data_IF_846920239017
#
_entry.id   IF_846920239017
#
_cell.length_a   1.000
_cell.length_b   1.000
_cell.length_c   1.000
_cell.angle_alpha   90.00
_cell.angle_beta   90.00
_cell.angle_gamma   90.00
#
_symmetry.space_group_name_H-M   'P 1'
#
loop_
_entity.id
_entity.type
_entity.pdbx_description
1 polymer ?
#
# COMPACT_ATOMS: atom_id res chain seq x y z
N UNK A 1 23.83 -0.98 16.77
CA UNK A 1 22.55 -1.30 17.48
C UNK A 1 22.40 -2.27 16.19
N UNK A 2 21.95 -3.53 16.19
CA UNK A 2 21.53 -4.26 15.12
C UNK A 2 20.04 -4.19 14.68
N UNK A 3 19.34 -3.28 13.83
CA UNK A 3 18.27 -3.37 13.20
C UNK A 3 18.01 -4.20 12.77
N UNK A 4 16.24 -4.88 12.68
CA UNK A 4 15.71 -6.32 12.09
C UNK A 4 15.09 -5.59 11.38
N UNK A 5 15.36 -6.60 9.75
CA UNK A 5 14.29 -6.35 8.38
C UNK A 5 13.34 -6.46 8.79
N UNK A 6 12.04 -5.89 8.50
CA UNK A 6 10.60 -6.43 8.42
C UNK A 6 9.63 -5.64 7.56
N UNK A 7 9.33 -7.19 6.83
CA UNK A 7 8.89 -6.59 5.17
C UNK A 7 7.26 -6.68 5.59
N UNK A 8 6.98 -5.39 5.27
CA UNK A 8 5.54 -5.10 5.31
C UNK A 8 5.11 -5.02 3.69
N UNK A 9 5.21 -6.04 2.85
CA UNK A 9 4.73 -6.47 1.59
C UNK A 9 4.10 -7.55 1.33
N UNK A 10 2.71 -7.62 0.43
CA UNK A 10 2.40 -8.71 0.16
C UNK A 10 2.78 -9.40 -0.84
N UNK A 11 2.61 -10.80 -0.72
CA UNK A 11 3.14 -11.41 -2.24
C UNK A 11 1.77 -11.61 -3.03
N UNK A 12 2.30 -10.91 -4.06
CA UNK A 12 1.43 -11.56 -5.42
C UNK A 12 1.65 -13.15 -5.60
N UNK A 13 0.28 -12.88 -6.07
CA UNK A 13 0.58 -14.92 -6.05
C UNK A 13 -0.50 -15.00 -7.51
N UNK A 14 -0.19 -15.57 -8.19
CA UNK A 14 -0.80 -15.92 -9.53
C UNK A 14 -2.04 -15.86 -9.43
N UNK A 15 -3.19 -15.51 -10.20
CA UNK A 15 -4.84 -15.60 -10.48
C UNK A 15 -5.42 -14.84 -9.00
N UNK A 16 -4.48 -13.87 -7.97
CA UNK A 16 -4.76 -13.66 -6.78
C UNK A 16 -5.60 -12.09 -7.67
N UNK A 17 -6.96 -12.04 -7.36
CA UNK A 17 -8.36 -11.18 -7.43
C UNK A 17 -8.41 -10.47 -8.74
N UNK A 18 -8.05 -11.48 -10.40
CA UNK A 18 -7.65 -11.50 -11.60
C UNK A 18 -6.67 -10.27 -11.83
N UNK A 19 -5.95 -9.70 -10.86
CA UNK A 19 -5.08 -8.26 -11.29
C UNK A 19 -3.68 -8.99 -11.10
N UNK A 20 -3.56 -9.99 -11.19
CA UNK A 20 -1.60 -10.62 -11.72
C UNK A 20 -1.93 -12.05 -12.05
N UNK A 21 -1.07 -12.09 -13.12
CA UNK A 21 -0.77 -13.09 -14.04
C UNK A 21 0.88 -13.32 -13.82
N UNK A 22 1.45 -14.32 -13.77
CA UNK A 22 2.78 -15.08 -13.98
C UNK A 22 2.50 -16.17 -14.99
N UNK A 23 3.01 -16.15 -16.14
CA UNK A 23 3.14 -16.99 -16.95
C UNK A 23 4.85 -18.01 -17.37
N UNK A 24 4.90 -19.14 -16.58
CA UNK A 24 6.16 -19.43 -16.93
C UNK A 24 6.37 -20.00 -18.17
N UNK A 25 7.82 -19.71 -18.72
CA UNK A 25 8.15 -20.56 -20.01
C UNK A 25 9.40 -20.63 -20.33
N UNK A 26 10.08 -21.60 -21.47
CA UNK A 26 11.55 -21.64 -21.33
C UNK A 26 11.72 -20.64 -23.26
N UNK A 27 12.49 -20.00 -23.00
CA UNK A 27 12.82 -18.87 -24.09
C UNK A 27 13.12 -20.02 -25.46
N UNK A 28 12.79 -19.97 -26.39
CA UNK A 28 13.63 -20.61 -27.57
C UNK A 28 15.10 -20.39 -27.72
N UNK A 29 15.81 -21.60 -27.97
CA UNK A 29 17.71 -21.33 -27.65
C UNK A 29 18.20 -21.35 -26.19
N UNK A 30 17.09 -21.22 -24.82
CA UNK A 30 17.70 -21.33 -23.76
C UNK A 30 17.00 -22.14 -23.03
N UNK A 31 17.46 -23.59 -23.34
CA UNK A 31 17.04 -24.88 -22.79
C UNK A 31 17.27 -25.11 -21.36
N UNK A 32 16.04 -25.31 -20.03
CA UNK A 32 16.54 -25.17 -19.16
C UNK A 32 16.84 -24.04 -18.49
N UNK A 33 16.25 -22.96 -18.92
CA UNK A 33 16.14 -21.20 -18.39
C UNK A 33 14.51 -20.92 -18.07
N UNK A 34 14.05 -20.76 -17.31
CA UNK A 34 12.93 -20.62 -16.79
C UNK A 34 12.71 -18.99 -16.84
N UNK A 35 12.06 -18.50 -17.76
CA UNK A 35 10.87 -17.23 -17.80
C UNK A 35 9.96 -16.75 -17.40
N UNK A 36 9.43 -15.81 -17.13
CA UNK A 36 8.06 -15.26 -17.02
C UNK A 36 7.61 -14.00 -18.22
N UNK A 37 6.55 -14.34 -18.24
CA UNK A 37 5.39 -13.12 -18.52
C UNK A 37 4.91 -12.32 -17.56
N UNK A 38 5.14 -11.30 -16.55
CA UNK A 38 3.79 -11.12 -16.03
C UNK A 38 2.99 -9.87 -16.54
N UNK A 39 1.86 -9.88 -16.29
CA UNK A 39 1.04 -9.08 -16.76
C UNK A 39 0.14 -9.15 -15.39
N UNK A 40 -0.29 -7.25 -14.98
CA UNK A 40 -0.77 -7.31 -13.71
C UNK A 40 -1.20 -5.73 -13.68
N UNK A 41 -2.31 -5.49 -12.85
CA UNK A 41 -2.96 -3.99 -12.70
C UNK A 41 -1.13 -3.45 -12.02
N UNK A 42 -1.37 -2.10 -11.68
CA UNK A 42 -0.30 -1.29 -11.46
C UNK A 42 -0.82 -1.06 -10.37
N UNK A 43 -1.75 -1.47 -9.72
CA UNK A 43 -2.20 -0.63 -8.28
C UNK A 43 -2.28 -2.51 -7.29
N UNK A 44 -1.72 -3.01 -8.01
CA UNK A 44 -1.99 -4.48 -7.38
C UNK A 44 -1.22 -4.68 -6.29
N UNK A 45 -1.72 -5.42 -5.06
CA UNK A 45 -1.02 -5.54 -3.49
C UNK A 45 -0.76 -4.75 -3.10
N UNK A 46 0.43 -4.77 -2.53
CA UNK A 46 1.25 -3.58 -1.67
C UNK A 46 2.07 -2.70 -2.81
N UNK A 47 1.60 -1.52 -2.94
CA UNK A 47 1.79 -0.26 -4.48
C UNK A 47 2.04 1.23 -3.83
N UNK A 48 2.93 1.68 -4.61
CA UNK A 48 2.68 3.24 -4.72
C UNK A 48 2.09 3.69 -5.54
N UNK A 49 1.46 5.19 -5.27
CA UNK A 49 0.63 5.86 -6.19
C UNK A 49 1.31 7.00 -6.72
N UNK A 50 1.34 7.49 -7.98
CA UNK A 50 2.43 8.73 -8.43
C UNK A 50 1.08 9.93 -8.48
N UNK A 51 1.85 10.94 -8.28
CA UNK A 51 1.21 12.45 -8.16
C UNK A 51 0.31 12.48 -9.93
N UNK A 52 0.78 11.77 -10.84
CA UNK A 52 0.44 11.91 -12.26
C UNK A 52 -0.75 11.28 -11.74
N UNK A 53 -1.13 10.19 -10.83
CA UNK A 53 -2.84 9.63 -10.94
C UNK A 53 -3.69 10.02 -11.19
N UNK A 54 -3.98 11.34 -10.58
CA UNK A 54 -4.98 12.65 -10.80
C UNK A 54 -4.98 14.11 -11.26
N UNK A 55 -3.52 13.88 -11.65
CA UNK A 55 -2.86 15.36 -12.13
C UNK A 55 -2.12 15.11 -13.47
N UNK A 56 -2.23 15.71 -14.71
CA UNK A 56 -2.22 15.58 -15.60
C UNK A 56 -0.51 15.87 -15.79
N UNK A 57 -0.57 17.26 -15.26
CA UNK A 57 1.19 17.70 -15.19
C UNK A 57 2.37 17.23 -13.78
N UNK A 58 1.71 16.53 -12.81
CA UNK A 58 1.77 15.71 -11.92
C UNK A 58 3.13 14.87 -12.73
N UNK A 59 4.19 14.45 -11.65
CA UNK A 59 5.35 13.64 -12.06
C UNK A 59 4.93 12.23 -11.79
N UNK A 60 5.14 11.41 -12.67
CA UNK A 60 4.64 9.62 -12.92
C UNK A 60 6.06 9.52 -12.34
N UNK A 61 6.08 7.71 -12.09
CA UNK A 61 7.37 7.32 -11.21
C UNK A 61 8.54 7.18 -11.46
N UNK A 62 8.86 7.90 -12.78
CA UNK A 62 10.65 7.96 -13.69
C UNK A 62 10.74 9.41 -13.12
N UNK A 63 9.71 10.38 -12.88
CA UNK A 63 9.87 11.61 -12.10
C UNK A 63 10.16 11.76 -10.91
N UNK A 64 9.44 11.24 -9.74
CA UNK A 64 9.61 11.08 -8.30
C UNK A 64 10.99 10.59 -7.76
N UNK A 65 11.25 11.75 -6.79
CA UNK A 65 13.09 11.77 -5.95
C UNK A 65 12.66 10.72 -5.43
N UNK A 66 14.10 9.80 -5.76
CA UNK A 66 14.48 8.56 -4.56
C UNK A 66 14.25 8.84 -3.36
N UNK A 67 14.71 10.21 -2.66
CA UNK A 67 14.51 10.12 -1.39
C UNK A 67 13.41 10.52 -0.96
N UNK A 68 12.05 10.39 -1.62
CA UNK A 68 10.44 10.51 -1.41
C UNK A 68 10.34 8.97 -0.37
N UNK A 69 10.76 8.05 -1.11
CA UNK A 69 11.11 6.48 -0.91
C UNK A 69 11.59 6.37 0.75
N UNK A 70 12.95 6.62 0.96
CA UNK A 70 14.01 5.90 1.79
C UNK A 70 13.97 6.98 3.08
N UNK A 71 13.98 6.93 3.86
CA UNK A 71 14.37 7.60 5.35
C UNK A 71 13.48 7.29 6.68
N UNK A 72 13.88 8.05 7.60
CA UNK A 72 13.34 8.19 9.03
C UNK A 72 11.74 8.40 8.67
N UNK A 73 10.83 7.75 9.97
CA UNK A 73 9.64 8.10 9.78
C UNK A 73 9.33 7.48 10.79
N UNK A 74 7.61 7.27 10.97
CA UNK A 74 6.93 6.92 12.49
C UNK A 74 5.56 5.89 12.26
N UNK A 75 5.26 4.91 12.54
CA UNK A 75 4.37 4.05 12.57
C UNK A 75 3.45 4.15 13.98
N UNK A 76 2.16 4.24 13.53
CA UNK A 76 0.97 3.80 14.66
C UNK A 76 -0.01 3.03 14.10
N UNK A 77 -0.42 2.53 15.61
CA UNK A 77 -1.46 1.44 15.59
C UNK A 77 -2.26 2.32 15.95
N UNK A 78 -3.52 2.29 15.11
CA UNK A 78 -4.32 3.46 15.74
C UNK A 78 -5.93 2.59 16.15
N UNK A 79 -6.53 2.58 17.11
CA UNK A 79 -7.42 1.51 17.93
C UNK A 79 -8.79 2.25 17.13
N UNK A 80 -9.43 1.15 16.61
CA UNK A 80 -10.94 1.59 15.84
C UNK A 80 -11.85 0.95 16.03
N UNK A 81 -13.14 1.41 16.12
CA UNK A 81 -14.17 1.08 16.88
C UNK A 81 -15.52 0.99 16.01
N UNK A 82 -16.38 0.55 16.12
CA UNK A 82 -17.47 1.08 14.93
C UNK A 82 -18.17 2.33 15.03
N UNK A 83 -18.19 3.02 15.91
CA UNK A 83 -18.36 4.76 16.38
C UNK A 83 -17.12 5.15 16.22
N UNK A 84 -15.94 5.08 16.11
CA UNK A 84 -14.74 5.66 15.45
C UNK A 84 -13.85 4.86 15.03
N UNK A 85 -14.21 4.62 13.53
CA UNK A 85 -13.43 3.99 12.32
C UNK A 85 -12.95 5.12 11.44
N UNK A 86 -13.23 6.12 11.66
CA UNK A 86 -12.72 7.37 11.05
C UNK A 86 -10.95 7.52 11.48
N UNK A 87 -10.02 7.71 10.53
CA UNK A 87 -8.65 8.65 11.01
C UNK A 87 -8.70 9.85 10.02
N UNK A 88 -8.93 10.98 11.06
CA UNK A 88 -8.62 11.83 10.86
C UNK A 88 -8.02 13.06 11.67
N UNK A 89 -8.18 14.33 11.22
CA UNK A 89 -7.04 14.58 11.95
C UNK A 89 -6.47 15.25 12.97
N UNK A 90 -7.48 14.83 14.11
CA UNK A 90 -7.37 14.66 15.95
C UNK A 90 -7.00 13.29 16.33
N UNK A 91 -7.06 12.36 15.45
CA UNK A 91 -6.33 10.67 16.02
C UNK A 91 -4.84 10.72 15.08
N UNK A 92 -4.76 11.09 13.87
CA UNK A 92 -3.44 11.62 13.78
C UNK A 92 -2.45 13.04 14.64
N UNK A 93 -3.42 13.90 15.02
CA UNK A 93 -2.55 14.66 15.98
C UNK A 93 -2.08 13.86 17.75
N UNK A 94 -3.15 12.70 17.91
CA UNK A 94 -3.06 12.57 19.23
C UNK A 94 -1.83 11.27 19.30
N UNK A 95 -1.40 10.85 17.74
CA UNK A 95 -0.40 9.39 17.55
C UNK A 95 0.59 10.05 16.97
N UNK A 96 0.97 11.14 16.47
CA UNK A 96 1.86 11.70 15.83
C UNK A 96 2.39 13.26 16.31
N UNK A 97 1.41 13.77 16.70
CA UNK A 97 1.07 15.41 16.92
C UNK A 97 2.79 16.16 17.06
N UNK A 98 3.70 15.41 18.34
CA UNK A 98 5.03 15.50 18.88
C UNK A 98 6.14 15.26 18.21
N UNK A 99 5.88 14.07 17.81
CA UNK A 99 6.87 13.30 17.31
C UNK A 99 7.12 13.70 15.83
N UNK A 100 6.27 13.91 15.15
CA UNK A 100 6.18 14.14 13.50
C UNK A 100 7.35 15.10 12.99
N UNK A 101 8.29 14.63 12.24
CA UNK A 101 9.15 15.46 11.86
C UNK A 101 9.16 15.68 10.60
N UNK A 102 9.30 17.30 10.14
CA UNK A 102 9.26 17.22 8.27
C UNK A 102 10.06 16.50 7.64
N UNK A 103 9.32 16.07 6.35
CA UNK A 103 10.36 14.75 5.60
C UNK A 103 10.11 13.31 5.80
N UNK A 104 9.76 13.67 7.08
CA UNK A 104 9.00 11.76 8.25
C UNK A 104 8.33 11.04 6.88
N UNK A 105 8.36 9.77 6.81
CA UNK A 105 7.71 8.91 6.35
C UNK A 105 6.71 8.27 7.15
N UNK A 106 5.05 8.46 7.01
CA UNK A 106 3.84 8.42 7.85
C UNK A 106 3.59 6.81 7.54
N UNK A 107 3.62 6.01 8.48
CA UNK A 107 3.58 4.54 8.21
C UNK A 107 1.32 4.25 9.65
N UNK A 108 0.52 4.56 8.84
CA UNK A 108 -0.86 4.49 9.41
C UNK A 108 -1.46 3.05 9.84
N UNK A 109 -1.10 2.39 10.55
CA UNK A 109 -1.81 0.88 11.01
C UNK A 109 -2.76 1.36 11.89
N UNK A 110 -4.07 -0.09 11.73
CA UNK A 110 -5.16 0.39 12.75
C UNK A 110 -5.59 -1.09 13.20
N UNK A 111 -6.10 -0.98 14.44
CA UNK A 111 -6.49 -2.54 15.03
C UNK A 111 -8.07 -2.13 15.57
N UNK A 112 -8.55 -3.31 15.17
CA UNK A 112 -10.17 -3.88 15.52
C UNK A 112 -10.77 -4.40 14.46
N UNK A 113 -11.32 -5.65 15.73
CA UNK A 113 -12.49 -6.32 14.74
C UNK A 113 -13.68 -5.81 13.75
N UNK A 114 -13.65 -6.10 12.60
CA UNK A 114 -15.30 -6.34 11.93
C UNK A 114 -15.71 -4.78 11.63
N UNK A 115 -14.48 -4.04 12.18
CA UNK A 115 -14.34 -2.45 10.93
C UNK A 115 -14.05 -1.77 10.41
N UNK A 116 -13.97 -1.87 9.06
CA UNK A 116 -13.16 -1.56 8.03
C UNK A 116 -12.34 0.14 8.28
N UNK A 117 -11.80 0.66 9.03
CA UNK A 117 -11.05 2.04 8.60
C UNK A 117 -10.99 2.84 7.64
N UNK A 118 -11.37 3.93 8.12
CA UNK A 118 -11.43 4.95 6.83
C UNK A 118 -10.30 6.18 6.95
N UNK A 119 -9.33 6.42 5.80
CA UNK A 119 -8.58 7.27 5.82
C UNK A 119 -9.53 8.73 5.17
N UNK A 120 -9.52 9.93 5.90
CA UNK A 120 -10.36 11.07 5.56
C UNK A 120 -9.54 12.39 4.77
N UNK A 121 -10.28 13.04 4.48
CA UNK A 121 -9.65 14.31 3.96
C UNK A 121 -9.04 15.05 4.89
N UNK A 122 -9.50 14.92 5.62
CA UNK A 122 -8.88 15.93 7.42
C UNK A 122 -7.12 15.22 7.40
N UNK A 123 -7.50 13.52 7.48
CA UNK A 123 -6.20 13.01 7.56
C UNK A 123 -4.77 13.74 6.60
N UNK A 124 -5.58 13.14 5.24
CA UNK A 124 -4.42 13.75 4.30
C UNK A 124 -3.63 15.43 4.35
N UNK A 125 -5.02 16.06 4.55
CA UNK A 125 -4.30 17.37 4.73
C UNK A 125 -3.56 17.86 5.68
N UNK A 126 -3.59 17.05 6.64
CA UNK A 126 -3.27 17.21 8.51
C UNK A 126 -1.83 16.72 8.07
N UNK A 127 -1.51 15.49 7.16
CA UNK A 127 -0.02 14.87 6.69
C UNK A 127 0.53 15.33 5.57
N UNK A 128 0.05 16.60 4.85
CA UNK A 128 0.77 17.22 4.00
C UNK A 128 1.35 18.41 4.62
N UNK A 129 0.40 19.29 5.80
CA UNK A 129 0.99 20.32 6.60
C UNK A 129 1.77 20.26 7.07
N UNK A 130 1.76 19.06 8.09
CA UNK A 130 2.91 18.60 9.04
C UNK A 130 4.10 18.08 7.93
N UNK A 131 4.19 17.88 6.70
CA UNK A 131 5.28 17.78 5.64
C UNK A 131 5.28 16.40 6.09
N UNK A 132 4.77 15.23 6.02
CA UNK A 132 5.09 14.46 5.48
C UNK A 132 5.75 13.84 4.17
N UNK A 133 6.66 13.42 3.88
CA UNK A 133 7.25 13.16 2.48
C UNK A 133 6.35 11.86 1.77
N UNK A 134 6.37 10.91 2.54
CA UNK A 134 5.24 9.56 1.74
C UNK A 134 4.68 9.34 3.15
N UNK A 135 3.05 8.96 2.49
CA UNK A 135 2.30 8.21 3.49
C UNK A 135 2.21 6.66 3.46
N UNK A 136 1.52 6.34 3.92
CA UNK A 136 1.79 4.76 3.67
C UNK A 136 0.78 4.04 4.62
N UNK A 137 -0.41 3.17 3.95
CA UNK A 137 -1.45 2.67 4.61
C UNK A 137 -1.15 1.52 4.79
N UNK A 138 -1.55 0.94 6.20
CA UNK A 138 -1.93 -0.88 6.00
C UNK A 138 -3.14 -0.99 5.47
N UNK A 139 -3.02 -2.59 5.27
CA UNK A 139 -3.76 -3.43 4.71
C UNK A 139 -5.22 -3.61 5.57
N UNK A 140 -6.68 -3.24 4.78
CA UNK A 140 -7.72 -2.88 5.89
C UNK A 140 -8.26 -1.79 6.00
N UNK A 141 -7.52 -0.77 5.65
CA UNK A 141 -7.95 0.75 5.65
C UNK A 141 -8.02 1.55 4.35
N UNK A 142 -9.45 1.40 4.30
CA UNK A 142 -10.25 2.26 3.25
C UNK A 142 -9.90 3.69 3.11
N UNK A 143 -10.01 4.48 2.36
CA UNK A 143 -9.52 5.57 1.49
C UNK A 143 -11.20 6.51 1.14
N UNK A 144 -11.26 7.48 1.86
CA UNK A 144 -12.71 7.29 2.28
C UNK A 144 -13.94 6.62 2.68
N UNK A 145 -15.23 7.38 2.61
CA UNK A 145 -15.98 6.69 2.98
C UNK A 145 -17.29 6.13 1.70
N UNK A 146 -17.73 5.08 2.04
CA UNK A 146 -18.14 4.08 0.64
C UNK A 146 -19.42 4.96 -0.09
N UNK A 147 -20.10 6.23 0.43
CA UNK A 147 -21.19 6.49 0.14
C UNK A 147 -21.55 8.18 0.65
N UNK A 148 -19.83 8.96 0.90
CA UNK A 148 -19.49 10.11 1.00
C UNK A 148 -19.13 11.30 -0.65
N UNK A 149 -19.51 11.91 0.22
CA UNK A 149 -19.01 13.22 -1.54
C UNK A 149 -17.41 13.61 -1.48
N UNK A 150 -16.65 13.50 -0.43
CA UNK A 150 -15.33 12.99 -0.66
C UNK A 150 -14.63 11.96 -0.94
N UNK A 151 -14.83 11.63 -2.16
CA UNK A 151 -14.07 10.26 -3.09
C UNK A 151 -12.72 10.37 -2.47
N UNK A 152 -12.36 8.92 -3.01
CA UNK A 152 -11.16 8.57 -3.13
C UNK A 152 -10.44 9.19 -3.97
N UNK A 153 -10.64 10.02 -4.73
CA UNK A 153 -9.71 11.11 -5.29
C UNK A 153 -9.49 12.49 -4.78
N UNK A 154 -10.82 12.87 -4.32
CA UNK A 154 -10.39 14.12 -3.72
C UNK A 154 -8.97 14.46 -2.13
N UNK A 155 -9.58 13.06 -1.36
CA UNK A 155 -8.30 12.76 -0.63
C UNK A 155 -6.99 12.36 -1.16
N UNK A 156 -6.72 11.73 -1.90
CA UNK A 156 -5.50 11.32 -2.85
C UNK A 156 -4.85 12.56 -3.57
N UNK A 157 -5.98 13.23 -4.09
CA UNK A 157 -5.37 14.25 -4.67
C UNK A 157 -4.37 15.43 -3.79
N UNK A 158 -5.22 15.36 -2.46
CA UNK A 158 -4.19 16.36 -1.24
C UNK A 158 -3.06 15.99 -1.29
N UNK A 159 -2.86 15.15 -1.22
CA UNK A 159 -1.18 14.21 -1.07
C UNK A 159 -0.81 14.58 -2.27
N UNK A 160 -1.05 13.67 -3.42
CA UNK A 160 -0.58 13.48 -4.42
C UNK A 160 -0.25 14.53 -5.61
N UNK A 161 -1.16 16.17 -5.24
CA UNK A 161 -1.13 16.87 -6.19
C UNK A 161 -0.06 17.99 -5.41
N UNK A 162 0.45 17.65 -4.39
CA UNK A 162 2.05 18.50 -3.65
C UNK A 162 2.84 17.04 -3.78
N UNK A 163 3.33 16.49 -4.65
CA UNK A 163 3.83 15.28 -4.99
C UNK A 163 4.41 14.67 -3.29
N UNK A 164 3.25 14.84 -2.87
CA UNK A 164 3.45 13.44 -1.33
C UNK A 164 3.14 12.22 -2.03
N UNK A 165 3.79 11.12 -2.28
CA UNK A 165 3.35 9.70 -3.06
C UNK A 165 2.79 8.54 -1.73
N UNK A 166 2.02 8.21 -2.35
CA UNK A 166 1.37 7.20 -0.96
C UNK A 166 1.59 5.81 -1.37
N UNK A 167 1.39 5.10 -0.07
CA UNK A 167 1.61 3.09 -0.39
C UNK A 167 0.32 2.87 0.00
N UNK A 168 -0.22 1.88 -0.10
CA UNK A 168 -1.57 0.81 0.31
C UNK A 168 -0.73 -0.12 0.42
N UNK A 169 -1.89 -0.65 1.27
CA UNK A 169 -1.78 -2.29 1.56
C UNK A 169 -0.74 -2.76 2.02
N UNK A 170 0.06 -2.30 3.16
CA UNK A 170 1.27 -2.94 3.90
C UNK A 170 0.31 -4.10 4.26
N UNK A 171 1.52 -5.37 5.09
CA UNK A 171 1.36 -6.21 5.65
C UNK A 171 1.92 -5.97 6.74
N UNK A 172 1.64 -7.11 8.00
CA UNK A 172 3.11 -7.51 9.20
C UNK A 172 3.45 -6.02 9.92
N UNK A 173 2.51 -4.72 9.87
CA UNK A 173 2.49 -3.61 10.53
C UNK A 173 2.82 -4.19 12.12
N UNK A 174 1.87 -4.69 12.50
CA UNK A 174 1.98 -5.42 13.67
C UNK A 174 2.50 -6.12 14.37
N UNK A 175 4.00 -6.24 13.83
CA UNK A 175 5.50 -6.53 14.26
C UNK A 175 6.16 -5.42 14.08
N UNK A 176 6.07 -4.44 13.91
CA UNK A 176 7.37 -3.49 13.85
C UNK A 176 6.81 -2.71 15.29
N UNK A 177 7.88 -2.95 15.99
CA UNK A 177 8.35 -2.69 17.67
C UNK A 177 8.75 -1.52 17.77
N UNK A 178 9.07 -0.25 17.18
CA UNK A 178 9.56 0.76 17.81
C UNK A 178 8.59 2.14 16.86
N UNK A 179 7.86 2.75 17.27
CA UNK A 179 7.88 4.27 16.98
C UNK A 179 8.35 4.91 15.48
N UNK A 180 9.36 5.29 15.75
CA UNK A 180 10.26 5.72 14.57
C UNK A 180 11.66 5.13 14.31
N UNK A 181 11.62 4.61 12.94
CA UNK A 181 12.21 3.87 12.56
C UNK A 181 12.29 3.84 10.98
N UNK A 182 13.56 3.27 9.78
CA UNK A 182 13.43 3.82 8.83
C UNK A 182 13.25 2.92 7.68
N UNK A 183 12.68 3.87 6.87
CA UNK A 183 11.48 2.66 5.86
C UNK A 183 11.93 2.85 4.49
N UNK A 184 11.69 2.11 3.65
CA UNK A 184 12.24 1.95 2.28
C UNK A 184 10.73 1.55 1.43
N UNK A 185 10.37 1.97 0.05
CA UNK A 185 10.19 2.31 -0.36
C UNK A 185 9.88 2.36 -2.08
N UNK A 186 11.12 1.89 -2.29
CA UNK A 186 11.76 2.12 -3.87
C UNK A 186 10.78 1.29 -4.85
N UNK A 187 10.00 2.28 -6.19
CA UNK A 187 9.07 1.53 -7.09
C UNK A 187 10.09 1.69 -8.13
N UNK A 188 10.18 0.91 -9.23
CA UNK A 188 10.96 0.75 -10.38
C UNK A 188 10.22 2.32 -11.04
N UNK A 189 11.20 3.03 -11.40
CA UNK A 189 11.27 3.93 -12.31
C UNK A 189 10.86 3.76 -13.44
N UNK A 190 9.18 3.59 -14.28
CA UNK A 190 8.49 3.87 -14.75
C UNK A 190 7.72 4.68 -15.56
N UNK A 191 8.84 4.72 -16.90
CA UNK A 191 7.66 6.30 -17.15
C UNK A 191 6.05 6.44 -17.91
N UNK A 192 5.47 7.35 -17.48
CA UNK A 192 3.95 7.16 -17.91
C UNK A 192 3.61 6.61 -16.89
N UNK A 193 4.16 5.80 -15.87
CA UNK A 193 2.97 4.83 -15.26
C UNK A 193 2.60 5.73 -13.86
N UNK A 194 1.46 5.21 -13.40
CA UNK A 194 0.94 6.34 -12.51
C UNK A 194 0.91 5.37 -10.86
N UNK A 195 1.19 4.07 -11.01
CA UNK A 195 1.26 3.38 -9.47
C UNK A 195 1.77 2.15 -10.12
N UNK A 196 2.82 1.82 -8.86
CA UNK A 196 3.90 0.11 -9.00
C UNK A 196 3.71 -0.89 -7.95
N UNK A 197 3.68 -2.13 -8.05
CA UNK A 197 4.26 -2.97 -7.05
C UNK A 197 5.15 -2.33 -6.27
N UNK A 198 4.94 -2.27 -4.60
CA UNK A 198 6.44 -1.74 -3.82
C UNK A 198 6.77 -3.04 -3.05
N UNK A 199 8.38 -3.00 -3.08
CA UNK A 199 8.99 -4.15 -1.57
C UNK A 199 8.77 -3.02 -1.01
N UNK A 200 8.15 -2.64 0.31
CA UNK A 200 8.11 -1.78 1.52
C UNK A 200 8.61 -2.29 2.64
N UNK A 201 9.87 -1.90 3.31
CA UNK A 201 10.93 -2.33 4.21
C UNK A 201 10.83 -1.69 5.46
N UNK A 202 11.12 -1.94 6.70
CA UNK A 202 11.10 -1.42 7.66
C UNK A 202 12.21 -1.86 8.19
N UNK A 203 13.37 -0.84 8.78
CA UNK A 203 14.86 -0.80 9.47
C UNK A 203 13.81 -0.75 11.18
N UNK A 204 13.67 -1.72 11.24
CA UNK A 204 13.21 -1.76 12.96
C UNK A 204 14.57 -2.08 14.10
N UNK A 205 14.82 -0.90 14.66
CA UNK A 205 15.53 -1.17 15.64
C UNK A 205 15.77 -2.10 17.08
N UNK A 206 13.81 -2.67 16.85
CA UNK A 206 14.14 -3.27 18.11
C UNK A 206 13.40 -2.43 19.20
N UNK A 207 13.18 -2.69 20.17
CA UNK A 207 12.27 -2.46 21.44
C UNK A 207 13.33 -1.89 22.10
N UNK A 208 13.32 -0.57 22.71
CA UNK A 208 14.56 -0.17 23.70
C UNK A 208 14.45 -1.61 24.64
N UNK A 209 15.35 -1.52 25.40
CA UNK A 209 15.29 -3.14 26.38
C UNK A 209 14.78 -2.20 27.54
N UNK A 210 15.15 -1.08 27.72
CA UNK A 210 13.69 0.10 29.21
C UNK A 210 12.42 -0.08 28.98
N UNK A 211 11.88 0.03 27.43
CA UNK A 211 10.56 -0.51 27.27
C UNK A 211 9.84 -1.82 27.22
N UNK A 212 10.80 -2.46 27.06
CA UNK A 212 10.36 -4.01 27.07
C UNK A 212 10.15 -4.30 28.33
N UNK A 213 11.02 -4.03 29.66
CA UNK A 213 11.01 -4.19 30.86
C UNK A 213 9.55 -3.98 30.85
N UNK A 214 9.41 -2.24 31.03
CA UNK A 214 7.95 -1.82 30.93
C UNK A 214 6.87 -2.78 30.66
N UNK A 215 6.64 -3.13 29.78
CA UNK A 215 5.99 -4.46 28.99
C UNK A 215 5.84 -5.27 29.87
N UNK A 216 6.92 -6.17 30.15
CA UNK A 216 6.99 -7.34 30.87
C UNK A 216 6.37 -7.26 31.86
N UNK A 217 6.45 -5.55 32.86
CA UNK A 217 6.00 -5.03 33.89
C UNK A 217 4.17 -5.20 33.76
N UNK A 218 3.87 -4.30 32.32
CA UNK A 218 2.61 -4.18 32.53
C UNK A 218 1.61 -4.91 32.07
N UNK A 219 2.40 -6.22 31.64
CA UNK A 219 1.62 -7.78 31.40
C UNK A 219 1.67 -8.85 32.39
N UNK A 220 2.92 -8.61 33.43
CA UNK A 220 2.54 -8.98 34.84
C UNK A 220 1.82 -8.71 35.84
N UNK A 221 1.22 -6.98 35.89
CA UNK A 221 0.03 -6.79 36.98
C UNK A 221 -1.02 -7.10 36.03
N UNK A 222 -1.28 -7.54 34.83
CA UNK A 222 -2.53 -7.92 34.12
C UNK A 222 -2.81 -9.24 34.22
N UNK A 223 -2.10 -9.85 34.89
CA UNK A 223 -2.13 -11.46 35.11
C UNK A 223 -2.68 -11.47 37.21
N UNK A 224 -2.08 -10.48 37.57
CA UNK A 224 -2.64 -10.73 38.81
C UNK A 224 -4.05 -10.65 39.47
N UNK A 225 -5.37 -10.04 38.83
CA UNK A 225 -6.49 -10.48 39.24
C UNK A 225 -7.35 -11.25 38.82
N UNK A 226 -6.88 -12.16 38.12
CA UNK A 226 -7.42 -13.51 37.86
C UNK A 226 -8.23 -13.67 39.51
N UNK A 227 -9.47 -13.94 39.95
CA UNK A 227 -9.73 -14.58 41.18
C UNK A 227 -9.88 -15.78 40.65
N UNK A 228 -9.71 -16.86 41.82
CA UNK A 228 -9.81 -18.65 41.37
C UNK A 228 -11.30 -18.76 40.62
N UNK A 229 -11.88 -19.56 40.08
CA UNK A 229 -13.06 -19.84 39.62
C UNK A 229 -13.73 -20.85 41.11
N UNK A 230 -15.10 -20.67 41.41
CA UNK A 230 -16.23 -21.22 42.06
C UNK A 230 -15.99 -22.96 42.10
N UNK A 231 -15.17 -23.46 42.94
CA UNK A 231 -15.50 -25.02 43.03
C UNK A 231 -16.41 -25.06 42.54
N UNK A 232 -17.06 -25.96 41.31
CA UNK A 232 -18.51 -26.46 41.01
C UNK A 232 -18.18 -28.20 41.88
N UNK A 233 -19.52 -28.00 42.72
CA UNK A 233 -19.72 -30.15 43.26
C UNK A 233 -20.28 -30.67 42.21
N UNK A 234 -19.42 -32.08 42.39
CA UNK A 234 -19.83 -33.07 40.96
C UNK A 234 -21.48 -33.65 42.01
N UNK A 235 -22.14 -33.99 40.86
CA UNK A 235 -23.44 -34.52 41.27
C UNK A 235 -23.83 -35.59 40.28
N UNK A 236 -23.81 -37.22 40.44
CA UNK A 236 -23.91 -38.45 39.56
C UNK A 236 -25.31 -38.39 39.56
N UNK A 237 -25.17 -38.62 37.88
CA UNK A 237 -26.86 -39.77 37.58
C UNK A 237 -26.47 -39.36 36.25
N UNK A 238 -26.15 -40.87 35.59
CA UNK A 238 -27.07 -42.00 35.27
C UNK A 238 -27.92 -42.19 33.77
N UNK A 239 -27.27 -43.07 33.47
CA UNK A 239 -28.06 -44.20 32.16
C UNK A 239 -28.69 -43.39 31.46
N UNK A 240 -28.11 -43.41 29.79
CA UNK A 240 -28.89 -44.22 28.57
C UNK A 240 -28.45 -43.78 27.43
N UNK A 241 -27.62 -45.53 26.80
CA UNK A 241 -27.78 -44.84 25.40
C UNK A 241 -28.98 -45.86 25.13
N UNK A 242 -29.10 -46.74 23.74
CA UNK A 242 -29.08 -46.03 21.95
C UNK A 242 -29.78 -45.68 21.59
N UNK A 243 -30.06 -44.87 20.44
CA UNK A 243 -30.83 -45.35 18.94
C UNK A 243 -30.39 -44.62 17.87
N UNK A 244 -29.62 -45.72 16.80
CA UNK A 244 -29.90 -45.81 15.07
C UNK A 244 -30.39 -44.56 14.57
N UNK A 245 -29.71 -44.64 13.40
CA UNK A 245 -30.28 -44.45 12.13
C UNK A 245 -30.46 -42.95 11.41
N UNK A 246 -30.00 -42.71 10.17
CA UNK A 246 -29.56 -42.94 9.15
C UNK A 246 -29.04 -41.79 7.93
N UNK A 247 -28.64 -42.75 6.81
CA UNK A 247 -28.29 -42.01 5.39
C UNK A 247 -28.95 -40.70 4.79
N UNK A 248 -28.40 -39.42 4.53
CA UNK A 248 -28.33 -39.57 3.35
C UNK A 248 -27.64 -38.64 1.72
N UNK A 249 -26.89 -39.12 1.26
CA UNK A 249 -26.23 -38.36 0.58
C UNK A 249 -26.72 -37.65 -0.35
N UNK A 250 -26.76 -36.46 -1.04
CA UNK A 250 -27.47 -36.09 -2.54
C UNK A 250 -26.15 -35.25 -2.93
N UNK A 251 -25.63 -35.84 -4.05
CA UNK A 251 -25.35 -35.54 -5.20
C UNK A 251 -25.91 -34.03 -5.89
N UNK A 252 -25.14 -33.41 -6.32
CA UNK A 252 -26.09 -32.58 -7.46
C UNK A 252 -25.24 -32.96 -8.96
N UNK A 253 -26.19 -33.02 -10.02
CA UNK A 253 -25.75 -33.68 -11.35
C UNK A 253 -25.52 -32.34 -12.38
N UNK A 254 -24.63 -32.88 -12.79
CA UNK A 254 -23.97 -32.15 -14.11
C UNK A 254 -25.82 -31.80 -15.02
N UNK A 255 -25.71 -30.93 -15.53
CA UNK A 255 -26.20 -30.47 -17.16
C UNK A 255 -25.54 -29.17 -18.04
N UNK A 256 -24.87 -29.95 -19.08
CA UNK A 256 -24.44 -29.51 -20.23
C UNK A 256 -25.94 -28.51 -20.50
N UNK A 257 -25.23 -27.15 -21.12
CA UNK A 257 -26.07 -26.33 -22.28
C UNK A 257 -25.00 -25.70 -22.86
N UNK A 258 -23.87 -26.27 -23.87
CA UNK A 258 -23.46 -25.60 -25.21
C UNK A 258 -24.94 -24.19 -26.03
N UNK A 259 -24.37 -22.92 -26.12
CA UNK A 259 -24.81 -22.20 -26.64
C UNK A 259 -23.82 -21.48 -27.39
N UNK A 260 -23.86 -22.01 -28.68
CA UNK A 260 -22.74 -21.22 -29.89
C UNK A 260 -23.57 -19.29 -29.95
N UNK A 261 -22.67 -18.59 -29.87
CA UNK A 261 -22.49 -17.68 -30.00
C UNK A 261 -21.49 -16.87 -31.34
N UNK A 262 -21.87 -17.31 -32.33
CA UNK A 262 -21.48 -16.21 -33.72
C UNK A 262 -21.48 -15.19 -33.40
N UNK A 263 -20.53 -14.10 -33.78
CA UNK A 263 -19.92 -13.06 -33.27
C UNK A 263 -19.00 -12.69 -34.71
N UNK A 264 -19.61 -12.61 -35.97
CA UNK A 264 -18.80 -11.79 -36.70
C UNK A 264 -19.29 -10.45 -36.71
N UNK A 265 -18.35 -9.33 -36.22
CA UNK A 265 -18.63 -8.07 -35.97
C UNK A 265 -17.14 -7.41 -36.36
N UNK A 266 -17.22 -7.25 -38.22
CA UNK A 266 -16.32 -6.52 -38.80
C UNK A 266 -16.00 -4.89 -38.60
N UNK A 267 -15.17 -4.26 -37.97
CA UNK A 267 -15.02 -2.89 -37.77
C UNK A 267 -14.55 -2.39 -38.76
N UNK A 268 -14.71 -1.70 -39.52
CA UNK A 268 -13.97 -0.54 -40.74
C UNK A 268 -12.52 0.03 -39.88
N UNK A 269 -11.50 -0.30 -40.88
CA UNK A 269 -10.17 0.72 -40.39
C UNK A 269 -10.61 2.30 -40.70
N UNK A 270 -9.90 2.81 -39.97
CA UNK A 270 -9.74 4.92 -40.09
C UNK A 270 -8.82 4.71 -41.37
N UNK A 271 -9.56 5.27 -41.81
CA UNK A 271 -8.43 6.29 -43.64
C UNK A 271 -7.02 7.02 -42.98
N UNK A 272 -6.06 6.33 -42.71
CA UNK A 272 -4.77 6.94 -42.39
C UNK A 272 -4.59 8.84 -42.97
N UNK A 273 -4.87 9.59 -43.00
CA UNK A 273 -4.27 10.67 -43.76
C UNK A 273 -2.89 11.31 -43.16
N UNK A 274 -2.09 11.02 -44.38
CA UNK A 274 -0.52 11.18 -44.46
C UNK A 274 -0.41 12.74 -44.58
N UNK A 275 -0.61 13.54 -43.78
CA UNK A 275 -0.32 15.07 -44.01
C UNK A 275 0.79 15.50 -43.41
N UNK A 276 1.69 15.13 -44.74
CA UNK A 276 3.34 15.99 -44.87
C UNK A 276 3.77 16.72 -43.80
N UNK A 277 5.08 16.01 -43.50
CA UNK A 277 5.94 16.65 -42.62
C UNK A 277 6.49 17.73 -43.66
N UNK A 278 6.76 19.26 -42.38
CA UNK A 278 7.33 20.29 -43.41
C UNK A 278 9.01 20.04 -42.24
N UNK A 279 9.80 20.01 -43.46
CA UNK A 279 10.91 20.22 -42.38
C UNK A 279 11.66 21.67 -42.24
N UNK A 280 12.46 21.81 -40.98
CA UNK A 280 12.82 23.15 -40.55
C UNK A 280 13.92 22.32 -40.92
N UNK A 281 14.63 23.82 -42.27
CA UNK A 281 15.94 23.84 -42.52
C UNK A 281 17.26 24.28 -41.56
N UNK A 282 18.39 23.87 -41.32
CA UNK A 282 19.51 24.74 -40.47
C UNK A 282 19.75 25.94 -40.49
N UNK A 283 19.53 27.10 -39.73
CA UNK A 283 20.11 28.29 -39.84
C UNK A 283 21.51 28.03 -38.65
N UNK A 284 22.43 28.23 -39.02
CA UNK A 284 23.61 29.43 -38.47
C UNK A 284 24.20 28.91 -37.43
N UNK A 285 24.99 28.43 -36.80
CA UNK A 285 25.81 28.51 -35.72
C UNK A 285 26.81 29.05 -36.02
N UNK A 286 26.84 30.51 -36.11
CA UNK A 286 28.56 31.53 -35.74
C UNK A 286 28.25 32.46 -34.91
N UNK A 287 29.29 32.06 -34.01
CA UNK A 287 29.91 33.26 -33.18
C UNK A 287 29.57 33.92 -31.88
N UNK A 288 29.99 33.34 -30.78
CA UNK A 288 30.28 34.44 -30.04
C UNK A 288 31.00 33.32 -28.63
N UNK A 289 32.45 33.90 -28.75
CA UNK A 289 33.28 33.39 -28.12
C UNK A 289 33.32 35.15 -27.40
N UNK A 290 33.55 35.22 -26.35
CA UNK A 290 34.38 36.15 -25.77
C UNK A 290 33.46 37.38 -24.44
N UNK A 291 33.37 37.12 -23.29
CA UNK A 291 33.29 37.25 -22.16
C UNK A 291 34.18 36.49 -20.96
N UNK A 292 35.23 36.67 -21.05
CA UNK A 292 36.60 36.66 -20.18
C UNK A 292 37.41 37.51 -20.05
N UNK A 293 36.62 38.48 -19.65
CA UNK A 293 37.55 39.80 -18.96
C UNK A 293 37.18 40.80 -18.03
N UNK A 294 36.54 41.07 -16.75
CA UNK A 294 35.92 42.03 -15.88
C UNK A 294 36.62 41.25 -14.76
N UNK A 295 37.72 41.34 -14.16
CA UNK A 295 38.24 41.00 -12.74
C UNK A 295 39.91 41.62 -12.59
N UNK A 296 39.71 42.71 -12.63
CA UNK A 296 41.09 43.75 -12.14
C UNK A 296 39.84 45.46 -12.41
N UNK A 297 40.70 45.85 -10.70
CA UNK A 297 41.03 46.98 -10.53
C UNK A 297 39.73 48.38 -10.81
N UNK A 298 39.02 48.66 -9.48
CA UNK A 298 38.65 49.97 -9.10
C UNK A 298 37.66 50.12 -7.88
#
# INVERSE_FOLDING_TARGET
MSRRVVDCTKVLRHGAADAFAALEFERPGQPRTLTHRIEMDADVGTHVLAPRRYVRWGSDLSGLAPESFFGEGLVAHLEVTADASDIDSSRLEDAFGRSLQNRDIVVIAARGEGVTPSFTAQAAQWLFVRGAKLVALADGISVGRDKEPDDERVILSTLLENDVPIVRGLVNTETLSAERMAFMALPAPAADVTAWPVRFVALDPGLDPTQQALEVEAAADQEGEAEPPPAESVDQTADAQPDELAESASEPSDSDASADRDTEDSLPEPDVDEGSAAEPSPEDDQDEEDLSKRSAEA
#
